data_IF_136078271378
#
_entry.id   IF_136078271378
#
_cell.length_a   1.000
_cell.length_b   1.000
_cell.length_c   1.000
_cell.angle_alpha   90.00
_cell.angle_beta   90.00
_cell.angle_gamma   90.00
#
_symmetry.space_group_name_H-M   'P 1'
#
loop_
_entity.id
_entity.type
_entity.pdbx_description
1 polymer ?
#
# COMPACT_ATOMS: atom_id res chain seq x y z
N UNK A 1 30.15 34.07 -45.57
CA UNK A 1 29.22 33.30 -44.64
C UNK A 1 29.06 32.14 -44.54
N UNK A 2 29.21 30.97 -44.18
CA UNK A 2 28.75 30.10 -44.74
C UNK A 2 27.22 29.13 -43.48
N UNK A 3 26.32 29.78 -44.09
CA UNK A 3 25.28 29.38 -43.07
C UNK A 3 25.14 27.82 -42.72
N UNK A 4 25.42 27.32 -41.88
CA UNK A 4 25.28 25.68 -41.44
C UNK A 4 23.44 25.45 -41.42
N UNK A 5 23.04 24.76 -42.25
CA UNK A 5 22.16 23.80 -42.40
C UNK A 5 21.68 22.61 -41.67
N UNK A 6 21.57 23.03 -40.27
CA UNK A 6 21.29 21.63 -39.81
C UNK A 6 20.12 20.86 -39.86
N UNK A 7 20.08 19.91 -40.62
CA UNK A 7 19.13 18.69 -41.01
C UNK A 7 18.98 17.93 -39.75
N UNK A 8 17.65 18.46 -39.28
CA UNK A 8 16.82 17.74 -37.93
C UNK A 8 15.81 16.90 -38.74
N UNK A 9 16.37 14.88 -39.09
CA UNK A 9 15.53 13.99 -39.51
C UNK A 9 14.20 14.27 -39.11
N UNK A 10 13.07 14.55 -39.24
CA UNK A 10 11.56 14.04 -38.88
C UNK A 10 11.60 12.86 -37.76
N UNK A 11 12.13 11.78 -38.03
CA UNK A 11 12.26 11.02 -36.94
C UNK A 11 12.84 11.57 -35.70
N UNK A 12 13.39 12.05 -35.83
CA UNK A 12 14.07 12.24 -33.90
C UNK A 12 13.05 13.97 -33.57
N UNK A 13 12.14 14.58 -34.59
CA UNK A 13 10.76 14.95 -33.88
C UNK A 13 9.62 14.42 -33.55
N UNK A 14 9.74 13.30 -34.16
CA UNK A 14 8.49 12.30 -33.96
C UNK A 14 9.17 11.57 -32.85
N UNK A 15 10.29 11.24 -32.20
CA UNK A 15 10.77 10.37 -30.97
C UNK A 15 10.48 11.47 -30.24
N UNK A 16 10.39 13.29 -30.33
CA UNK A 16 10.57 13.78 -29.42
C UNK A 16 8.79 14.46 -28.97
N UNK A 17 7.66 14.60 -29.62
CA UNK A 17 6.27 13.80 -29.62
C UNK A 17 5.93 13.21 -29.38
N UNK A 18 6.77 11.59 -29.49
CA UNK A 18 6.26 10.37 -28.82
C UNK A 18 6.73 10.27 -27.19
N UNK A 19 7.67 11.38 -26.74
CA UNK A 19 7.89 11.49 -25.14
C UNK A 19 7.00 12.32 -24.82
N UNK A 20 6.44 13.10 -25.63
CA UNK A 20 5.54 14.43 -25.10
C UNK A 20 4.36 14.03 -25.03
N UNK A 21 3.78 12.59 -25.08
CA UNK A 21 2.79 11.67 -24.73
C UNK A 21 2.72 10.96 -23.96
N UNK A 22 3.97 10.73 -23.14
CA UNK A 22 3.38 10.40 -21.72
C UNK A 22 2.40 11.32 -21.28
N UNK A 23 1.17 10.54 -21.65
CA UNK A 23 0.08 10.71 -20.47
C UNK A 23 0.81 11.22 -19.07
N UNK A 24 1.13 12.17 -18.45
CA UNK A 24 0.99 12.12 -17.48
C UNK A 24 -0.21 11.62 -16.95
N UNK A 25 -0.01 10.76 -16.56
CA UNK A 25 -1.84 10.19 -15.87
C UNK A 25 -1.63 11.00 -14.34
N UNK A 26 -2.50 12.03 -14.12
CA UNK A 26 -2.91 12.85 -13.20
C UNK A 26 -3.07 11.68 -12.17
N UNK A 27 -1.37 11.60 -11.19
CA UNK A 27 -2.40 10.65 -9.96
C UNK A 27 -3.85 9.90 -10.13
N UNK A 28 -4.16 9.27 -10.07
CA UNK A 28 -5.81 9.33 -10.51
C UNK A 28 -6.08 8.37 -9.04
N UNK A 29 -7.14 8.80 -8.67
CA UNK A 29 -8.11 8.10 -7.54
C UNK A 29 -8.55 6.57 -8.59
N UNK A 30 -8.42 5.77 -7.83
CA UNK A 30 -9.32 4.84 -8.49
C UNK A 30 -10.18 3.86 -7.58
N UNK A 31 -11.65 3.55 -8.36
CA UNK A 31 -12.31 3.31 -7.52
C UNK A 31 -12.79 1.69 -7.98
N UNK A 32 -13.18 0.62 -6.92
CA UNK A 32 -13.58 -0.84 -7.30
C UNK A 32 -14.90 -0.59 -6.47
N UNK A 33 -16.03 -1.56 -7.51
CA UNK A 33 -17.17 -2.12 -7.13
C UNK A 33 -17.12 -3.13 -7.08
N UNK A 34 -16.32 -4.01 -7.70
CA UNK A 34 -16.19 -5.73 -7.65
C UNK A 34 -15.37 -5.94 -6.55
N UNK A 35 -15.07 -5.74 -5.36
CA UNK A 35 -14.03 -6.22 -4.11
C UNK A 35 -12.68 -6.17 -4.47
N UNK A 36 -12.16 -5.25 -5.28
CA UNK A 36 -10.84 -5.18 -5.29
C UNK A 36 -10.32 -6.03 -6.43
N UNK A 37 -11.36 -6.86 -7.50
CA UNK A 37 -10.75 -7.33 -9.00
C UNK A 37 -10.20 -6.31 -9.88
N UNK A 38 -11.06 -5.33 -10.07
CA UNK A 38 -10.59 -4.15 -10.92
C UNK A 38 -11.11 -2.93 -10.48
N UNK A 39 -10.20 -2.10 -10.78
CA UNK A 39 -9.97 -0.42 -10.85
C UNK A 39 -10.19 0.62 -11.78
N UNK A 40 -10.82 1.54 -11.61
CA UNK A 40 -11.17 2.25 -12.49
C UNK A 40 -11.29 3.95 -12.35
N UNK A 41 -10.49 4.41 -12.95
CA UNK A 41 -9.99 6.02 -12.48
C UNK A 41 -11.20 6.99 -12.49
N UNK A 42 -11.57 7.19 -11.33
CA UNK A 42 -12.81 8.10 -10.95
C UNK A 42 -12.02 9.68 -11.01
N UNK A 43 -12.87 10.44 -11.57
CA UNK A 43 -12.18 12.39 -11.43
C UNK A 43 -13.29 12.82 -10.73
N UNK A 44 -14.50 12.27 -10.03
CA UNK A 44 -14.93 12.98 -9.02
C UNK A 44 -14.41 13.38 -7.93
N UNK A 45 -15.16 14.16 -7.39
CA UNK A 45 -14.30 14.01 -5.50
C UNK A 45 -14.49 12.63 -4.21
N UNK A 46 -13.73 12.56 -3.88
CA UNK A 46 -13.44 11.79 -2.79
C UNK A 46 -15.26 11.37 -1.54
N UNK A 47 -15.96 10.25 -1.61
CA UNK A 47 -17.00 10.51 -0.63
C UNK A 47 -15.81 10.75 0.76
N UNK A 48 -16.62 10.90 1.78
CA UNK A 48 -15.92 11.18 3.11
C UNK A 48 -15.10 9.72 3.06
N UNK A 49 -14.14 9.69 3.29
CA UNK A 49 -13.44 8.97 3.59
C UNK A 49 -12.47 8.94 5.06
N UNK A 50 -13.27 7.38 6.19
CA UNK A 50 -12.65 7.17 6.92
C UNK A 50 -11.12 7.51 7.51
N UNK A 51 -10.27 8.58 8.17
CA UNK A 51 -8.91 8.40 8.54
C UNK A 51 -8.41 7.23 8.75
N UNK A 52 -7.61 6.75 8.61
CA UNK A 52 -6.70 5.39 9.88
C UNK A 52 -6.79 5.61 10.84
N UNK A 53 -7.43 4.64 11.51
CA UNK A 53 -7.35 4.64 12.96
C UNK A 53 -5.99 3.91 13.61
N UNK A 54 -5.14 4.65 14.45
CA UNK A 54 -4.07 3.96 14.83
C UNK A 54 -4.62 3.15 16.50
N UNK A 55 -6.05 2.89 16.50
CA UNK A 55 -6.26 2.20 17.94
C UNK A 55 -7.38 1.53 17.07
N UNK A 56 -8.31 0.34 17.37
CA UNK A 56 -9.08 -0.14 17.24
C UNK A 56 -9.67 -0.70 18.20
N UNK A 57 -11.26 -1.00 18.56
CA UNK A 57 -11.67 -1.28 19.68
C UNK A 57 -12.81 -2.45 19.19
N UNK A 58 -12.76 -3.94 19.53
CA UNK A 58 -14.23 -5.24 19.28
C UNK A 58 -13.30 -6.12 20.79
N UNK A 59 -14.75 -6.28 20.99
CA UNK A 59 -15.33 -6.92 22.16
C UNK A 59 -14.80 -7.09 23.49
N UNK A 60 -14.42 -5.52 23.42
CA UNK A 60 -13.53 -4.92 25.08
C UNK A 60 -12.02 -4.73 24.67
N UNK A 61 -11.42 -5.61 23.58
CA UNK A 61 -10.07 -5.68 23.23
C UNK A 61 -9.72 -4.05 22.57
N UNK A 62 -8.93 -3.55 22.96
CA UNK A 62 -7.75 -2.66 22.38
C UNK A 62 -6.63 -2.97 21.59
N UNK A 63 -6.39 -2.64 19.98
CA UNK A 63 -5.20 -2.68 19.62
C UNK A 63 -5.01 -1.50 19.17
N UNK A 64 -3.27 -1.09 19.42
CA UNK A 64 -2.97 -0.03 18.99
C UNK A 64 -1.36 -0.32 18.29
N UNK A 65 -1.20 0.60 17.03
CA UNK A 65 0.41 0.82 17.11
C UNK A 65 1.26 1.55 17.73
N UNK A 66 2.23 0.88 17.88
CA UNK A 66 3.53 1.96 18.94
C UNK A 66 4.69 1.55 18.62
N UNK A 67 5.56 2.01 18.84
CA UNK A 67 7.46 2.24 18.54
C UNK A 67 8.05 1.15 18.25
N UNK A 68 7.69 -0.34 19.03
CA UNK A 68 8.04 -1.43 19.05
C UNK A 68 7.27 -2.53 18.25
N UNK A 69 6.14 -1.96 17.97
CA UNK A 69 5.14 -3.12 16.66
C UNK A 69 3.69 -2.73 17.17
N UNK A 70 3.06 -3.87 17.94
CA UNK A 70 1.54 -4.02 17.78
C UNK A 70 0.90 -4.34 19.15
N UNK A 71 0.35 -3.23 20.07
CA UNK A 71 -0.12 -3.61 21.29
C UNK A 71 -0.89 -3.80 21.48
N UNK A 72 -1.66 -4.91 22.57
CA UNK A 72 -3.00 -5.17 22.69
C UNK A 72 -3.22 -5.01 24.10
N UNK A 73 -4.98 -4.34 24.69
CA UNK A 73 -5.31 -4.30 26.01
C UNK A 73 -6.81 -5.11 26.14
N UNK A 74 -7.00 -5.21 27.11
CA UNK A 74 -8.13 -5.72 27.20
C UNK A 74 -8.96 -5.62 28.15
N UNK A 75 -8.62 -4.73 29.07
CA UNK A 75 -8.80 -3.42 30.08
C UNK A 75 -9.20 -2.14 29.84
N UNK A 76 -9.47 -1.89 28.78
CA UNK A 76 -9.97 -0.62 28.38
C UNK A 76 -8.56 0.28 28.51
N UNK A 77 -7.45 -0.21 28.03
CA UNK A 77 -6.36 0.52 27.84
C UNK A 77 -5.70 0.75 29.13
N UNK A 78 -5.78 0.36 30.40
CA UNK A 78 -5.06 0.22 31.44
C UNK A 78 -4.13 -0.27 31.64
N UNK A 79 -3.90 -1.58 31.27
CA UNK A 79 -2.31 -2.60 30.74
C UNK A 79 -2.27 -2.70 29.15
N UNK A 80 -1.07 -2.64 28.69
CA UNK A 80 -0.88 -2.73 27.29
C UNK A 80 0.15 -3.80 27.10
N UNK A 81 -0.10 -5.00 26.04
CA UNK A 81 0.94 -6.02 26.20
C UNK A 81 1.61 -5.81 24.62
N UNK A 82 2.72 -5.94 24.28
CA UNK A 82 2.81 -5.91 22.89
C UNK A 82 3.09 -7.73 22.32
N UNK A 83 2.05 -7.39 21.31
CA UNK A 83 1.32 -8.74 20.51
C UNK A 83 2.04 -9.03 19.08
N UNK A 84 3.01 -8.07 18.61
CA UNK A 84 3.41 -8.06 17.13
C UNK A 84 5.05 -7.35 17.74
N UNK A 85 5.89 -7.71 17.79
CA UNK A 85 7.48 -7.08 18.26
C UNK A 85 8.81 -7.46 17.49
N UNK A 86 8.71 -6.21 16.24
CA UNK A 86 9.18 -7.29 15.16
C UNK A 86 10.99 -6.58 15.49
N UNK A 87 11.08 -5.72 16.55
CA UNK A 87 12.38 -4.98 16.26
C UNK A 87 11.93 -3.63 15.75
N UNK A 88 10.69 -3.20 15.10
CA UNK A 88 10.52 -2.14 14.49
C UNK A 88 9.25 -1.44 14.84
N UNK A 89 8.37 -0.48 13.98
CA UNK A 89 7.16 0.33 14.27
C UNK A 89 5.60 -0.41 13.69
N UNK A 90 5.11 -0.23 14.51
CA UNK A 90 3.33 -0.79 14.22
C UNK A 90 3.20 1.03 12.85
N UNK A 91 2.53 -0.13 12.14
CA UNK A 91 2.29 1.01 10.97
C UNK A 91 0.92 0.98 10.94
N UNK A 92 0.06 -0.19 10.90
CA UNK A 92 -1.38 0.14 10.63
C UNK A 92 -2.01 -0.64 11.38
N UNK A 93 -3.54 -0.39 11.61
CA UNK A 93 -4.00 -1.68 11.99
C UNK A 93 -5.10 -1.84 11.28
N UNK A 94 -6.21 -2.85 10.90
CA UNK A 94 -7.33 -2.71 10.14
C UNK A 94 -8.36 -3.88 10.85
N UNK A 95 -9.50 -3.34 11.19
CA UNK A 95 -10.55 -4.44 11.68
C UNK A 95 -10.90 -5.42 10.32
N UNK A 96 -11.33 -6.36 10.79
CA UNK A 96 -11.49 -7.44 9.44
C UNK A 96 -12.76 -8.72 10.20
N UNK A 97 -13.56 -9.17 9.58
CA UNK A 97 -14.23 -9.95 9.84
C UNK A 97 -13.90 -11.50 10.48
N UNK A 98 -13.75 -11.14 12.00
CA UNK A 98 -13.55 -12.51 13.11
C UNK A 98 -12.55 -12.23 13.65
N UNK A 99 -11.77 -10.66 13.15
CA UNK A 99 -10.55 -10.12 14.41
C UNK A 99 -10.23 -9.27 13.49
N UNK A 100 -8.49 -9.21 13.16
CA UNK A 100 -7.79 -8.02 13.10
C UNK A 100 -6.44 -8.47 12.21
N UNK A 101 -6.44 -7.32 11.36
CA UNK A 101 -5.02 -7.12 10.14
C UNK A 101 -4.03 -5.96 10.68
N UNK A 102 -2.76 -6.12 10.86
CA UNK A 102 -1.65 -5.13 10.79
C UNK A 102 -0.50 -5.04 10.04
N UNK A 103 0.16 -4.44 9.90
CA UNK A 103 0.87 -3.58 9.52
C UNK A 103 2.16 -3.59 10.46
N UNK A 104 3.21 -3.89 10.36
CA UNK A 104 4.76 -3.79 11.54
C UNK A 104 6.00 -3.49 10.43
N UNK A 105 6.99 -3.24 10.56
CA UNK A 105 8.26 -2.98 10.43
C UNK A 105 9.08 -3.69 10.94
N UNK A 106 9.47 -4.97 10.36
CA UNK A 106 10.68 -6.00 10.77
C UNK A 106 12.05 -5.21 10.38
N UNK A 107 12.79 -5.49 11.46
CA UNK A 107 14.05 -4.57 11.56
C UNK A 107 15.31 -5.84 10.55
N UNK A 108 14.70 -7.50 11.10
CA UNK A 108 15.78 -8.59 10.56
C UNK A 108 15.48 -8.69 8.60
N UNK A 109 14.58 -8.47 8.67
CA UNK A 109 13.80 -8.58 6.98
C UNK A 109 14.02 -6.93 6.15
N UNK A 110 13.97 -6.27 6.90
CA UNK A 110 14.01 -4.80 6.72
C UNK A 110 12.76 -4.62 5.87
N UNK A 111 11.56 -5.26 5.99
CA UNK A 111 10.54 -4.89 5.48
C UNK A 111 8.86 -4.87 6.14
N UNK A 112 8.12 -4.14 5.86
CA UNK A 112 7.18 -4.30 6.19
C UNK A 112 6.20 -5.29 6.07
N UNK A 113 5.36 -6.41 7.15
CA UNK A 113 5.29 -7.66 7.12
C UNK A 113 3.39 -7.03 7.43
N UNK A 114 2.52 -7.82 6.76
CA UNK A 114 1.08 -8.05 7.32
C UNK A 114 0.78 -9.34 8.18
N UNK A 115 -0.04 -9.02 9.08
CA UNK A 115 -0.34 -9.81 10.10
C UNK A 115 -1.80 -10.09 10.09
N UNK A 116 -2.40 -11.04 10.31
CA UNK A 116 -3.54 -11.55 10.84
C UNK A 116 -3.83 -12.26 12.10
N UNK A 117 -4.65 -12.06 12.72
CA UNK A 117 -5.52 -12.20 13.89
C UNK A 117 -6.83 -12.71 13.86
N UNK A 118 -7.44 -14.18 14.40
CA UNK A 118 -8.50 -14.32 14.31
C UNK A 118 -9.46 -14.53 15.74
N UNK A 119 -7.82 -14.60 16.72
CA UNK A 119 -8.67 -14.84 18.05
C UNK A 119 -8.54 -13.10 18.95
N UNK A 120 -9.29 -11.97 18.56
CA UNK A 120 -9.55 -10.72 19.25
C UNK A 120 -7.96 -10.42 19.55
N UNK A 121 -6.87 -10.33 18.57
CA UNK A 121 -5.68 -10.05 18.79
C UNK A 121 -4.58 -10.83 19.53
N UNK A 122 -5.09 -11.84 20.00
CA UNK A 122 -4.10 -12.72 20.96
C UNK A 122 -3.30 -13.22 20.32
N UNK A 123 -3.36 -13.81 19.17
CA UNK A 123 -2.62 -14.57 18.56
C UNK A 123 -2.47 -13.57 16.94
N UNK A 124 -0.88 -13.58 16.62
CA UNK A 124 -0.61 -12.89 15.04
C UNK A 124 0.14 -13.82 13.86
N UNK A 125 -0.32 -14.19 12.79
CA UNK A 125 0.18 -15.02 11.46
C UNK A 125 0.46 -14.15 10.86
N UNK A 126 1.92 -13.87 9.90
CA UNK A 126 2.23 -12.92 8.65
C UNK A 126 1.74 -13.78 7.65
N UNK A 127 0.85 -13.03 7.08
CA UNK A 127 0.42 -13.27 5.68
C UNK A 127 1.00 -12.76 4.46
N UNK A 128 2.14 -12.13 4.81
CA UNK A 128 3.02 -11.04 3.80
C UNK A 128 4.09 -12.11 3.05
N UNK A 129 4.34 -13.40 3.50
CA UNK A 129 5.11 -14.15 2.66
C UNK A 129 4.94 -14.30 1.16
N UNK A 130 3.96 -14.51 1.42
CA UNK A 130 3.57 -14.86 -0.32
C UNK A 130 3.44 -13.72 -1.33
N UNK A 131 3.66 -12.55 -1.01
CA UNK A 131 4.03 -11.12 -1.48
C UNK A 131 5.45 -10.75 -1.50
N UNK A 132 6.59 -10.21 -2.71
CA UNK A 132 7.28 -9.46 -2.43
C UNK A 132 7.86 -8.82 -1.43
N UNK A 133 9.06 -8.90 -0.85
CA UNK A 133 9.21 -7.61 0.13
C UNK A 133 9.51 -6.37 0.18
N UNK A 134 8.73 -5.67 1.27
CA UNK A 134 8.64 -4.33 0.85
C UNK A 134 8.45 -3.58 1.63
N UNK A 135 9.54 -2.14 1.95
CA UNK A 135 9.63 -1.42 3.23
C UNK A 135 7.90 -0.42 3.02
N UNK A 136 6.94 -0.64 1.69
CA UNK A 136 6.13 0.20 1.61
C UNK A 136 4.81 -0.43 0.87
N UNK A 137 4.05 -1.34 2.40
CA UNK A 137 2.69 -1.56 2.36
C UNK A 137 2.49 -0.42 3.21
N UNK A 138 1.44 0.29 2.47
CA UNK A 138 0.95 1.58 2.73
C UNK A 138 -0.89 1.07 4.02
N UNK A 139 -1.43 -0.14 3.49
CA UNK A 139 -2.87 -0.39 4.32
C UNK A 139 -3.39 -2.02 3.43
N UNK A 140 -3.80 -2.17 4.43
CA UNK A 140 -4.30 -3.30 4.17
C UNK A 140 -6.21 -3.06 4.22
N UNK A 141 -7.35 -3.82 3.87
CA UNK A 141 -8.20 -3.00 3.79
C UNK A 141 -9.44 -4.93 3.50
N UNK A 142 -10.32 -4.93 3.80
CA UNK A 142 -10.78 -6.31 3.79
C UNK A 142 -12.51 -5.70 2.99
N UNK A 143 -13.01 -6.33 2.04
CA UNK A 143 -14.21 -6.45 0.99
C UNK A 143 -14.85 -7.90 0.80
N UNK A 144 -15.52 -8.12 1.86
CA UNK A 144 -16.21 -9.84 1.49
C UNK A 144 -14.99 -10.72 2.25
N UNK A 145 -14.84 -11.58 1.44
CA UNK A 145 -13.45 -12.38 1.64
C UNK A 145 -12.79 -11.95 0.91
N UNK A 146 -12.48 -11.09 0.35
CA UNK A 146 -11.02 -10.42 -0.32
C UNK A 146 -10.55 -9.17 0.81
N UNK A 147 -9.04 -9.76 0.78
CA UNK A 147 -7.93 -9.13 1.45
C UNK A 147 -7.64 -8.00 -0.07
N UNK A 148 -7.30 -7.04 0.32
CA UNK A 148 -7.05 -5.60 -0.70
C UNK A 148 -5.58 -5.13 0.07
N UNK A 149 -4.47 -5.17 -0.66
CA UNK A 149 -3.79 -4.39 0.12
C UNK A 149 -3.01 -3.39 -1.15
N UNK A 150 -2.52 -2.24 -0.57
CA UNK A 150 -1.34 -0.96 -1.07
C UNK A 150 -0.10 -1.71 -0.98
N UNK A 151 0.61 -2.06 -2.15
CA UNK A 151 2.38 -2.14 -2.24
C UNK A 151 2.83 -1.58 -2.78
N UNK A 152 4.14 -1.31 -2.87
CA UNK A 152 4.94 -0.57 -3.80
C UNK A 152 5.22 -0.99 -5.24
N UNK A 153 4.64 -2.35 -5.39
CA UNK A 153 3.99 -3.24 -6.71
C UNK A 153 2.82 -2.86 -7.43
N UNK A 154 1.95 -2.07 -6.69
CA UNK A 154 0.74 -1.73 -7.02
C UNK A 154 -0.36 -2.44 -5.97
N UNK A 155 -1.34 -3.07 -6.37
CA UNK A 155 -2.66 -3.31 -5.60
C UNK A 155 -2.93 -4.93 -5.35
N UNK A 156 -1.94 -5.65 -4.43
CA UNK A 156 -2.63 -6.94 -4.54
C UNK A 156 -3.64 -7.50 -3.39
N UNK A 157 -4.47 -8.69 -4.42
CA UNK A 157 -6.06 -8.89 -3.84
C UNK A 157 -5.21 -10.43 -3.23
N UNK A 158 -5.90 -10.70 -2.09
CA UNK A 158 -6.21 -12.59 -1.34
C UNK A 158 -7.51 -12.54 -1.03
N UNK A 159 -7.75 -13.90 -1.92
CA UNK A 159 -9.28 -14.58 -1.81
C UNK A 159 -9.19 -15.95 -0.44
N UNK A 160 -8.50 -15.64 0.34
CA UNK A 160 -7.78 -16.86 1.21
C UNK A 160 -6.98 -16.51 2.67
N UNK A 161 -7.73 -15.67 3.01
CA UNK A 161 -6.96 -14.52 4.10
C UNK A 161 -5.74 -13.99 4.38
N UNK A 162 -5.12 -14.63 2.53
CA UNK A 162 -3.69 -13.99 2.54
C UNK A 162 -2.72 -15.38 2.33
N UNK A 163 -3.30 -16.56 2.62
CA UNK A 163 -2.38 -17.37 1.92
C UNK A 163 -1.74 -17.29 0.56
N UNK A 164 -2.27 -16.34 -0.18
CA UNK A 164 -2.11 -16.80 -2.14
C UNK A 164 -2.57 -15.15 -1.67
N UNK A 165 -1.73 -14.06 -2.95
CA UNK A 165 -1.96 -13.22 -2.86
C UNK A 165 -1.72 -12.51 -4.79
N UNK A 166 -2.91 -12.16 -5.44
CA UNK A 166 -2.29 -11.88 -7.02
C UNK A 166 -2.19 -10.50 -7.02
N UNK A 167 -1.46 -9.82 -7.82
CA UNK A 167 -1.51 -8.32 -8.28
C UNK A 167 -2.99 -8.57 -9.19
N UNK A 168 -3.42 -6.93 -8.97
CA UNK A 168 -4.46 -6.50 -9.60
C UNK A 168 -4.74 -5.44 -10.04
N UNK A 169 -3.80 -4.39 -9.96
CA UNK A 169 -3.40 -3.38 -10.30
C UNK A 169 -1.69 -2.80 -10.62
N UNK A 170 -1.17 -2.38 -11.18
CA UNK A 170 0.15 -2.07 -11.19
C UNK A 170 0.44 -0.58 -10.45
N UNK A 171 1.92 -0.60 -9.95
CA UNK A 171 2.03 0.44 -9.41
C UNK A 171 2.18 2.22 -9.94
N UNK A 172 2.05 2.83 -8.93
CA UNK A 172 1.93 4.48 -9.79
C UNK A 172 2.91 4.66 -10.70
N UNK A 173 3.88 5.16 -10.32
CA UNK A 173 5.19 4.90 -11.04
C UNK A 173 6.37 4.38 -10.67
N UNK A 174 6.60 3.51 -11.84
CA UNK A 174 8.39 2.80 -11.76
C UNK A 174 9.37 3.94 -12.39
N UNK A 175 9.66 4.74 -12.20
CA UNK A 175 10.81 5.67 -12.32
C UNK A 175 12.00 4.39 -12.93
N UNK A 176 11.62 4.35 -13.92
CA UNK A 176 13.16 3.82 -14.62
C UNK A 176 13.81 5.34 -15.17
N UNK A 177 14.26 6.56 -14.53
CA UNK A 177 14.60 7.45 -14.61
C UNK A 177 16.39 7.45 -13.79
N UNK A 178 16.76 6.46 -14.70
CA UNK A 178 18.31 6.22 -14.29
C UNK A 178 19.36 7.44 -14.77
N UNK A 179 19.55 7.94 -13.29
CA UNK A 179 21.03 8.44 -13.45
C UNK A 179 21.78 7.72 -12.13
N UNK A 180 22.47 7.14 -12.67
CA UNK A 180 23.48 6.17 -12.05
C UNK A 180 24.65 7.18 -12.38
N UNK A 181 24.79 7.72 -11.19
CA UNK A 181 25.82 8.33 -10.73
C UNK A 181 26.74 8.04 -9.02
N UNK A 182 26.15 7.23 -8.37
CA UNK A 182 26.95 7.28 -6.91
C UNK A 182 26.75 5.91 -6.50
N UNK A 183 26.30 5.16 -7.61
CA UNK A 183 26.72 3.08 -6.75
C UNK A 183 25.38 2.36 -5.77
N UNK A 184 24.74 3.17 -5.27
CA UNK A 184 23.61 2.38 -4.52
C UNK A 184 22.69 2.24 -5.19
N UNK A 185 21.87 1.45 -5.23
CA UNK A 185 20.24 1.24 -5.84
C UNK A 185 19.45 1.04 -4.78
N UNK A 186 19.04 2.01 -4.69
CA UNK A 186 17.36 2.27 -3.58
C UNK A 186 16.44 2.45 -4.29
N UNK A 187 16.15 1.77 -5.46
CA UNK A 187 14.40 2.24 -6.09
C UNK A 187 13.91 2.28 -5.15
N UNK A 188 13.19 3.69 -4.54
CA UNK A 188 12.07 3.41 -3.66
C UNK A 188 11.13 4.55 -4.44
N UNK A 189 10.08 3.59 -4.09
CA UNK A 189 8.83 4.12 -5.06
C UNK A 189 8.88 5.28 -4.25
N UNK A 190 8.32 6.00 -5.40
CA UNK A 190 8.05 7.62 -5.34
C UNK A 190 6.34 7.79 -4.65
N UNK A 191 5.52 6.56 -4.78
CA UNK A 191 4.17 6.43 -4.31
C UNK A 191 3.64 5.21 -3.91
N UNK A 192 2.89 5.32 -3.47
CA UNK A 192 2.03 3.79 -3.19
C UNK A 192 0.61 3.81 -2.70
N UNK A 193 -0.05 3.27 -3.57
CA UNK A 193 -1.88 3.52 -3.36
C UNK A 193 -2.44 2.68 -1.91
N UNK A 194 -3.20 3.95 -1.27
CA UNK A 194 -3.76 3.58 -0.17
C UNK A 194 -5.02 3.38 -0.46
N UNK A 195 -5.46 2.47 0.49
CA UNK A 195 -6.59 1.17 0.02
C UNK A 195 -7.57 2.03 1.23
N UNK A 196 -9.01 2.29 0.60
CA UNK A 196 -9.60 2.84 1.61
C UNK A 196 -11.34 2.17 1.40
N UNK A 197 -12.16 2.23 2.86
CA UNK A 197 -13.77 1.34 1.83
C UNK A 197 -14.14 2.38 2.14
N UNK A 198 -15.28 3.06 1.60
CA UNK A 198 -16.42 3.54 1.21
C UNK A 198 -17.68 3.25 1.06
N UNK A 199 -18.59 2.22 1.97
CA UNK A 199 -19.65 1.38 1.64
C UNK A 199 -19.53 0.11 1.07
N UNK A 200 -19.94 -0.34 -0.17
CA UNK A 200 -19.57 -1.78 -0.92
C UNK A 200 -18.86 -0.69 -1.93
N UNK A 201 -17.65 -0.04 -1.94
CA UNK A 201 -16.34 0.47 -3.06
C UNK A 201 -15.50 0.62 -2.21
N UNK A 202 -14.42 0.07 -2.67
CA UNK A 202 -12.76 0.61 -3.12
C UNK A 202 -12.52 1.20 -3.32
N UNK A 203 -11.36 2.60 -2.97
CA UNK A 203 -10.50 3.47 -3.45
C UNK A 203 -9.47 3.63 -3.07
N UNK A 204 -9.04 3.58 -4.05
CA UNK A 204 -7.23 3.54 -4.39
C UNK A 204 -6.51 4.88 -4.65
N UNK A 205 -5.83 5.57 -3.23
CA UNK A 205 -5.78 7.23 -3.65
C UNK A 205 -3.87 6.87 -3.61
N UNK A 206 -3.55 7.32 -4.67
CA UNK A 206 -1.75 7.66 -4.53
C UNK A 206 -1.67 8.74 -3.64
N UNK A 207 -0.11 8.00 -2.68
CA UNK A 207 0.51 8.66 -1.71
C UNK A 207 1.88 8.53 -1.89
N UNK A 208 2.43 9.63 -0.98
CA UNK A 208 3.72 9.14 -0.56
C UNK A 208 3.84 7.81 0.27
N UNK A 209 5.38 7.05 -0.58
CA UNK A 209 5.10 5.45 0.38
C UNK A 209 6.42 6.27 1.72
N UNK A 210 6.76 7.67 1.60
CA UNK A 210 7.23 7.96 2.96
C UNK A 210 6.29 7.78 4.12
N UNK A 211 6.96 7.53 5.09
CA UNK A 211 6.14 8.29 6.77
C UNK A 211 5.49 9.44 6.35
#
# INVERSE_FOLDING_TARGET
MKKLFVFVPAILLVLFLINSFVLKEKEAVLKSTDSGKTWKVIREGLPEIEKPTNTFKSAGVLISTGSEGIRRSTDKGKHWEWVIREGGVGIAIERIEGGFAAIAYNTTTKSRRIHISLDNGATWKVISDALPPSMFISSIKQMGKYLVCGHSDGIFRSADMGKTWTSVHPSVEKDHNYFKFLGTQEITPKKVFRIHVSGNALYAVPGSAGC
#
